data_IF_389971970263
#
_entry.id   IF_389971970263
#
_cell.length_a   1.000
_cell.length_b   1.000
_cell.length_c   1.000
_cell.angle_alpha   90.00
_cell.angle_beta   90.00
_cell.angle_gamma   90.00
#
_symmetry.space_group_name_H-M   'P 1'
#
loop_
_entity.id
_entity.type
_entity.pdbx_description
1 polymer ?
#
# COMPACT_ATOMS: atom_id res chain seq x y z
N UNK A 1 25.32 -5.27 12.08
CA UNK A 1 23.77 -4.59 11.47
C UNK A 1 22.89 -5.45 10.43
N UNK A 2 21.21 -5.37 10.63
CA UNK A 2 20.94 -5.88 9.56
C UNK A 2 21.02 -5.60 8.13
N UNK A 3 21.88 -5.65 7.04
CA UNK A 3 21.78 -4.72 5.37
C UNK A 3 20.82 -4.85 5.16
N UNK A 4 20.07 -3.40 4.70
CA UNK A 4 18.89 -3.06 4.66
C UNK A 4 18.64 -2.93 3.37
N UNK A 5 20.11 -3.12 2.79
CA UNK A 5 20.07 -3.05 1.27
C UNK A 5 18.42 -4.01 0.15
N UNK A 6 18.67 -3.53 -0.51
CA UNK A 6 17.61 -3.88 -1.85
C UNK A 6 17.84 -5.24 -2.18
N UNK A 7 17.49 -6.43 -2.20
CA UNK A 7 17.93 -7.37 -2.88
C UNK A 7 17.67 -7.40 -4.52
N UNK A 8 18.07 -8.39 -5.21
CA UNK A 8 17.92 -8.10 -6.67
C UNK A 8 15.89 -8.50 -6.53
N UNK A 9 16.05 -9.25 -6.15
CA UNK A 9 14.14 -9.31 -6.12
C UNK A 9 13.62 -8.30 -5.78
N UNK A 10 14.02 -7.43 -4.74
CA UNK A 10 13.53 -6.31 -4.64
C UNK A 10 13.40 -5.03 -5.66
N UNK A 11 14.59 -5.03 -6.25
CA UNK A 11 14.99 -4.76 -6.98
C UNK A 11 14.15 -4.68 -8.66
N UNK A 12 13.76 -6.08 -8.95
CA UNK A 12 12.66 -6.56 -9.56
C UNK A 12 11.55 -5.57 -9.99
N UNK A 13 10.82 -6.06 -8.48
CA UNK A 13 9.93 -5.96 -8.89
C UNK A 13 9.68 -4.36 -8.97
N UNK A 14 10.78 -3.46 -8.30
CA UNK A 14 10.28 -2.03 -8.29
C UNK A 14 10.34 -1.58 -10.07
N UNK A 15 11.39 -2.47 -10.84
CA UNK A 15 11.44 -1.78 -11.83
C UNK A 15 10.04 -2.58 -13.01
N UNK A 16 9.59 -3.56 -12.28
CA UNK A 16 8.22 -4.18 -12.69
C UNK A 16 7.08 -3.54 -12.61
N UNK A 17 7.08 -2.40 -11.24
CA UNK A 17 5.80 -1.72 -11.26
C UNK A 17 6.24 -0.27 -12.04
N UNK A 18 5.03 -0.19 -12.88
CA UNK A 18 5.26 1.18 -13.11
C UNK A 18 4.57 2.48 -11.65
N UNK A 19 5.39 3.44 -12.14
CA UNK A 19 5.36 4.59 -11.21
C UNK A 19 3.58 4.89 -11.49
N UNK A 20 3.51 4.92 -13.06
CA UNK A 20 2.30 5.62 -13.08
C UNK A 20 0.95 4.77 -12.74
N UNK A 21 0.81 3.75 -12.51
CA UNK A 21 -0.33 2.81 -11.47
C UNK A 21 -0.16 3.30 -9.96
N UNK A 22 0.60 3.53 -10.01
CA UNK A 22 0.62 4.32 -7.93
C UNK A 22 0.05 5.72 -8.24
N UNK A 23 0.47 6.09 -9.29
CA UNK A 23 0.42 7.93 -9.33
C UNK A 23 0.00 8.64 -10.58
N UNK A 24 -1.11 9.06 -10.24
CA UNK A 24 -2.35 9.28 -9.49
C UNK A 24 -2.91 7.70 -9.37
N UNK A 25 -3.35 7.58 -8.23
CA UNK A 25 -4.17 6.32 -8.03
C UNK A 25 -5.09 6.28 -8.82
N UNK A 26 -5.50 4.55 -9.17
CA UNK A 26 -6.93 4.83 -10.16
C UNK A 26 -8.13 4.37 -9.06
N UNK A 27 -8.69 4.60 -9.80
CA UNK A 27 -10.60 4.49 -8.88
C UNK A 27 -11.01 3.18 -8.57
N UNK A 28 -10.16 2.07 -9.08
CA UNK A 28 -10.76 0.76 -8.61
C UNK A 28 -9.74 0.47 -7.55
N UNK A 29 -8.77 0.74 -7.31
CA UNK A 29 -7.49 0.97 -6.34
C UNK A 29 -8.56 1.36 -4.98
N UNK A 30 -9.18 2.74 -5.10
CA UNK A 30 -9.75 3.41 -3.88
C UNK A 30 -11.10 2.80 -4.16
N UNK A 31 -11.99 2.26 -4.86
CA UNK A 31 -12.89 1.05 -4.70
C UNK A 31 -12.59 0.02 -3.76
N UNK A 32 -11.75 -0.54 -4.20
CA UNK A 32 -11.15 -1.85 -3.65
C UNK A 32 -10.80 -1.55 -1.79
N UNK A 33 -9.75 -0.47 -2.28
CA UNK A 33 -9.86 -0.15 -0.65
C UNK A 33 -10.32 -0.10 0.79
N UNK A 34 -11.78 1.04 0.16
CA UNK A 34 -12.91 0.86 0.81
C UNK A 34 -13.82 0.38 1.40
N UNK A 35 -14.03 -0.68 0.51
CA UNK A 35 -14.49 -2.10 0.28
C UNK A 35 -14.47 -2.84 1.78
N UNK A 36 -12.67 -3.26 1.55
CA UNK A 36 -11.78 -3.78 2.29
C UNK A 36 -11.92 -3.40 3.63
N UNK A 37 -12.02 -2.25 4.16
CA UNK A 37 -11.85 -1.51 5.44
C UNK A 37 -13.09 -1.80 5.81
N UNK A 38 -14.39 -1.89 5.48
CA UNK A 38 -15.75 -2.43 5.96
C UNK A 38 -15.56 -3.62 5.71
N UNK A 39 -15.17 -4.63 5.28
CA UNK A 39 -14.87 -6.20 5.93
C UNK A 39 -13.63 -6.66 6.60
N UNK A 40 -13.33 -5.70 7.05
CA UNK A 40 -11.83 -6.12 8.13
C UNK A 40 -12.38 -5.68 9.34
N UNK A 41 -13.46 -5.07 9.78
CA UNK A 41 -14.11 -5.09 10.93
C UNK A 41 -14.80 -6.19 11.08
N UNK A 42 -15.06 -7.17 10.53
CA UNK A 42 -16.10 -8.54 10.24
C UNK A 42 -15.33 -9.44 10.77
N UNK A 43 -14.05 -9.88 10.25
CA UNK A 43 -13.04 -11.36 10.48
C UNK A 43 -12.44 -11.53 11.79
N UNK A 44 -11.91 -10.17 12.32
CA UNK A 44 -10.96 -10.28 13.71
C UNK A 44 -11.66 -11.13 15.21
N UNK A 45 -10.82 -12.20 15.09
CA UNK A 45 -11.35 -12.90 16.63
C UNK A 45 -10.67 -12.05 17.73
N UNK A 46 -10.61 -10.94 17.49
CA UNK A 46 -9.60 -10.23 18.77
C UNK A 46 -10.64 -9.21 19.18
N UNK A 47 -11.56 -8.72 20.25
CA UNK A 47 -12.25 -7.62 20.89
C UNK A 47 -11.56 -6.23 20.63
N UNK A 48 -10.24 -6.21 20.06
CA UNK A 48 -9.74 -4.62 19.88
C UNK A 48 -10.14 -4.25 18.19
N UNK A 49 -10.71 -2.94 18.82
CA UNK A 49 -11.10 -2.11 17.61
C UNK A 49 -9.65 -2.15 16.74
N UNK A 50 -9.63 -2.32 15.33
CA UNK A 50 -8.17 -2.23 14.53
C UNK A 50 -7.87 -0.92 14.50
N UNK A 51 -6.75 -0.33 14.43
CA UNK A 51 -6.27 0.83 14.55
C UNK A 51 -6.45 1.83 12.65
N UNK A 52 -6.66 3.04 13.25
CA UNK A 52 -6.72 3.60 11.75
C UNK A 52 -5.73 3.67 10.77
N UNK A 53 -5.58 3.10 9.64
CA UNK A 53 -4.11 3.11 9.12
C UNK A 53 -3.92 4.94 9.17
N UNK A 54 -2.22 5.17 8.77
CA UNK A 54 -1.76 5.58 8.38
C UNK A 54 -1.03 5.83 6.85
N UNK A 55 -0.37 7.44 6.28
CA UNK A 55 -0.36 6.87 4.92
C UNK A 55 0.50 5.77 4.25
N UNK A 56 1.53 5.39 4.50
CA UNK A 56 2.46 4.73 4.66
C UNK A 56 1.60 3.16 4.46
N UNK A 57 1.00 2.90 5.77
CA UNK A 57 -0.11 1.77 5.31
C UNK A 57 -1.16 1.65 4.12
N UNK A 58 -1.92 2.77 3.82
CA UNK A 58 -2.44 3.29 2.85
C UNK A 58 -2.32 2.64 1.94
N UNK A 59 -0.68 3.11 1.12
CA UNK A 59 0.31 3.32 0.30
C UNK A 59 0.78 1.50 -0.10
N UNK A 60 0.90 1.10 0.74
CA UNK A 60 1.71 -0.48 1.31
C UNK A 60 0.54 -1.81 0.79
N UNK A 61 -0.70 -1.23 1.32
CA UNK A 61 -1.83 -1.93 0.60
C UNK A 61 -2.65 -1.91 -0.47
N UNK A 62 -2.06 -0.84 -1.64
CA UNK A 62 -2.47 -0.17 -2.72
C UNK A 62 -1.59 -0.88 -3.82
N UNK A 63 0.02 -0.89 -2.95
CA UNK A 63 1.03 -1.75 -3.82
C UNK A 63 0.72 -3.19 -3.58
N UNK A 64 0.62 -3.78 -2.47
CA UNK A 64 0.05 -5.40 -2.43
C UNK A 64 -1.10 -5.78 -3.56
N UNK A 65 -2.37 -4.55 -3.79
CA UNK A 65 -3.03 -4.89 -4.41
C UNK A 65 -2.98 -4.83 -5.89
N UNK A 66 -1.84 -3.74 -6.69
CA UNK A 66 -1.22 -3.76 -8.02
C UNK A 66 -0.35 -4.81 -8.02
N UNK A 67 0.19 -5.14 -7.12
CA UNK A 67 1.39 -6.32 -7.33
C UNK A 67 0.84 -7.73 -7.14
N UNK A 68 0.03 -8.11 -6.63
CA UNK A 68 -0.69 -9.39 -6.94
C UNK A 68 -1.65 -9.53 -8.12
N UNK A 69 -2.10 -8.12 -8.78
CA UNK A 69 -2.73 -8.24 -9.94
C UNK A 69 -1.95 -8.68 -10.93
N UNK A 70 -0.76 -8.12 -11.18
CA UNK A 70 0.31 -7.76 -11.97
C UNK A 70 1.55 -9.39 -11.74
N UNK A 71 1.82 -9.44 -10.72
CA UNK A 71 2.89 -9.78 -10.40
C UNK A 71 1.99 -11.34 -9.46
N UNK A 72 3.28 -13.11 -10.12
CA UNK A 72 3.04 -14.03 -8.97
C UNK A 72 3.87 -13.93 -7.79
N UNK A 73 3.42 -13.34 -7.33
CA UNK A 73 4.55 -12.75 -6.38
C UNK A 73 3.76 -12.74 -4.39
N UNK A 74 4.77 -13.49 -3.79
CA UNK A 74 4.33 -13.54 -2.12
C UNK A 74 4.56 -12.79 -1.38
N UNK A 75 4.63 -11.46 -1.59
CA UNK A 75 4.25 -10.35 -0.34
C UNK A 75 5.27 -10.16 0.62
N UNK A 76 6.23 -10.97 0.64
CA UNK A 76 7.39 -11.36 1.54
C UNK A 76 8.90 -9.98 1.44
N UNK A 77 9.07 -9.28 0.70
CA UNK A 77 9.64 -8.29 0.66
C UNK A 77 8.88 -6.70 0.50
N UNK A 78 7.72 -7.09 0.31
CA UNK A 78 6.60 -5.98 0.13
C UNK A 78 6.77 -4.67 0.70
N UNK A 79 6.44 -4.93 2.01
CA UNK A 79 7.37 -3.60 3.00
C UNK A 79 8.65 -3.00 2.74
N UNK A 80 9.79 -3.78 2.26
CA UNK A 80 10.75 -2.71 1.40
C UNK A 80 10.76 -2.43 0.47
N UNK A 81 9.97 -2.95 -0.72
CA UNK A 81 9.84 -2.08 -1.74
C UNK A 81 8.73 -0.74 -1.78
N UNK A 82 7.64 -1.17 -0.58
CA UNK A 82 7.29 0.36 -0.34
C UNK A 82 7.63 0.96 0.24
N UNK A 83 9.04 1.09 1.49
CA UNK A 83 9.36 1.68 2.29
C UNK A 83 10.26 2.81 1.12
N UNK A 84 11.04 2.09 0.02
CA UNK A 84 11.87 2.74 -0.97
C UNK A 84 10.76 3.19 -1.90
N UNK A 85 9.92 3.04 -2.20
CA UNK A 85 8.94 3.49 -3.54
C UNK A 85 8.53 4.74 -2.43
N UNK A 86 7.90 4.90 -1.29
CA UNK A 86 7.72 6.04 -0.50
C UNK A 86 8.59 7.06 -0.62
N UNK A 87 9.68 6.49 -0.02
CA UNK A 87 10.72 7.43 0.30
C UNK A 87 11.56 8.25 -0.75
N UNK A 88 11.42 7.74 -2.17
CA UNK A 88 11.42 8.11 -3.34
C UNK A 88 10.51 9.37 -4.32
N UNK A 89 9.13 8.93 -4.01
CA UNK A 89 7.63 9.63 -4.28
C UNK A 89 7.77 10.85 -3.51
N UNK A 90 7.61 11.89 -4.17
CA UNK A 90 7.49 13.38 -4.32
C UNK A 90 6.38 13.43 -3.28
N UNK A 91 6.30 14.71 -2.78
CA UNK A 91 4.84 15.22 -2.23
C UNK A 91 3.70 15.34 -2.36
N UNK A 92 4.07 15.58 -4.11
CA UNK A 92 2.76 15.68 -4.84
C UNK A 92 2.11 14.28 -5.39
N UNK A 93 3.12 13.21 -5.05
CA UNK A 93 2.89 12.07 -5.62
C UNK A 93 1.95 11.30 -4.09
N UNK A 94 2.16 12.09 -2.99
CA UNK A 94 2.28 11.37 -1.35
C UNK A 94 0.38 11.60 -1.00
N UNK A 95 0.54 12.61 -1.85
CA UNK A 95 -0.95 13.37 -1.95
C UNK A 95 -2.21 12.80 -1.60
N UNK A 96 -2.47 12.12 -2.78
CA UNK A 96 -3.93 11.26 -2.98
C UNK A 96 -4.15 10.24 -2.09
N UNK A 97 -2.46 9.53 -1.15
CA UNK A 97 -2.65 8.54 -0.53
C UNK A 97 -3.27 9.05 0.83
N UNK A 98 -2.46 10.80 0.90
CA UNK A 98 -3.00 11.84 2.56
C UNK A 98 -4.42 11.76 2.39
N UNK A 99 -4.77 12.14 1.46
CA UNK A 99 -6.14 12.46 1.12
C UNK A 99 -6.97 11.08 1.40
N UNK A 100 -6.32 10.09 0.73
CA UNK A 100 -7.25 8.68 0.91
C UNK A 100 -7.82 8.53 2.61
N UNK A 101 -5.99 8.77 2.81
CA UNK A 101 -6.30 8.37 4.25
C UNK A 101 -6.62 9.14 5.17
N UNK A 102 -7.25 10.61 5.17
CA UNK A 102 -8.27 11.36 5.48
C UNK A 102 -9.86 10.55 5.39
N UNK A 103 -9.81 10.32 3.70
CA UNK A 103 -11.38 9.82 3.99
C UNK A 103 -11.44 8.66 4.46
N UNK A 104 -10.57 7.44 4.56
CA UNK A 104 -10.81 6.11 5.22
C UNK A 104 -10.63 6.19 7.05
N UNK A 105 -10.50 7.79 7.89
CA UNK A 105 -10.23 7.79 9.04
C UNK A 105 -11.84 8.17 9.16
N UNK A 106 -12.31 9.11 8.46
CA UNK A 106 -13.43 9.39 8.45
C UNK A 106 -14.77 8.58 8.77
N UNK A 107 -14.46 7.52 8.21
CA UNK A 107 -15.22 6.38 7.85
C UNK A 107 -14.94 5.17 8.78
N UNK A 108 -13.83 5.10 9.94
CA UNK A 108 -13.66 4.44 10.82
C UNK A 108 -14.15 4.47 12.70
#
# INVERSE_FOLDING_TARGET
MKDNSLSNVDIQIIRMIDKKILFPLSEDIVSDMISKLQTQATVRRTNRQPKPMNNFMVFRRCLNHVVKKSLPYDGKNLSRVAAHIWREATMEEKKCYVDLTKLLKEQH
#
